data_IF_826472255916
#
_entry.id   IF_826472255916
#
_cell.length_a   1.000
_cell.length_b   1.000
_cell.length_c   1.000
_cell.angle_alpha   90.00
_cell.angle_beta   90.00
_cell.angle_gamma   90.00
#
_symmetry.space_group_name_H-M   'P 1'
#
loop_
_entity.id
_entity.type
_entity.pdbx_description
1 polymer ?
#
# COMPACT_ATOMS: atom_id res chain seq x y z
N UNK A 1 6.21 -26.26 18.91
CA UNK A 1 5.16 -25.67 18.21
C UNK A 1 6.06 -25.49 16.79
N UNK A 2 7.81 -25.55 16.87
CA UNK A 2 8.45 -25.47 15.67
C UNK A 2 7.91 -26.44 14.64
N UNK A 3 7.66 -27.71 15.32
CA UNK A 3 7.43 -29.37 14.93
C UNK A 3 6.02 -29.31 14.28
N UNK A 4 5.06 -28.32 15.29
CA UNK A 4 3.72 -28.57 14.83
C UNK A 4 3.51 -27.72 13.67
N UNK A 5 3.84 -26.39 13.50
CA UNK A 5 4.26 -25.57 12.01
C UNK A 5 5.04 -26.80 10.82
N UNK A 6 5.86 -27.30 10.83
CA UNK A 6 6.66 -28.33 10.06
C UNK A 6 5.99 -29.44 9.41
N UNK A 7 5.03 -30.13 10.46
CA UNK A 7 3.72 -30.69 9.98
C UNK A 7 2.97 -30.50 9.59
N UNK A 8 2.15 -29.02 9.77
CA UNK A 8 1.51 -28.47 9.29
C UNK A 8 1.50 -28.37 8.07
N UNK A 9 2.47 -27.58 7.80
CA UNK A 9 3.44 -27.61 6.15
C UNK A 9 3.29 -28.78 5.24
N UNK A 10 3.85 -29.65 5.72
CA UNK A 10 3.94 -31.00 5.09
C UNK A 10 2.47 -31.84 4.79
N UNK A 11 1.66 -31.47 5.82
CA UNK A 11 0.07 -32.10 5.68
C UNK A 11 -0.37 -30.61 4.41
N UNK A 12 -0.33 -29.35 4.61
CA UNK A 12 -0.72 -29.20 3.28
C UNK A 12 -0.57 -28.70 2.33
N UNK A 13 1.26 -29.47 2.30
CA UNK A 13 1.86 -30.00 0.48
C UNK A 13 1.27 -31.19 0.37
N UNK A 14 1.06 -31.93 1.04
CA UNK A 14 0.35 -33.32 0.71
C UNK A 14 -0.85 -33.45 0.39
N UNK A 15 -1.93 -32.75 1.11
CA UNK A 15 -3.39 -32.20 0.42
C UNK A 15 -2.78 -31.50 -0.97
N UNK A 16 -2.16 -30.67 -0.97
CA UNK A 16 -2.13 -29.86 -2.41
C UNK A 16 -1.48 -30.51 -3.89
N UNK A 17 -1.07 -31.36 -3.19
CA UNK A 17 -0.20 -31.98 -4.31
C UNK A 17 -1.58 -33.19 -5.29
N UNK A 18 -2.07 -33.64 -4.34
CA UNK A 18 -3.76 -34.48 -5.22
C UNK A 18 -4.36 -32.86 -5.86
N UNK A 19 -4.53 -32.00 -5.23
CA UNK A 19 -5.19 -31.00 -5.60
C UNK A 19 -4.92 -30.60 -7.19
N UNK A 20 -3.52 -30.59 -7.10
CA UNK A 20 -2.64 -30.40 -8.53
C UNK A 20 -2.91 -30.76 -10.11
N UNK A 21 -3.52 -32.39 -9.32
CA UNK A 21 -3.58 -33.01 -10.38
C UNK A 21 -5.07 -32.91 -11.20
N UNK A 22 -5.72 -31.79 -10.93
CA UNK A 22 -6.66 -31.14 -11.63
C UNK A 22 -5.72 -30.57 -12.79
N UNK A 23 -6.14 -30.21 -14.40
CA UNK A 23 -5.45 -29.09 -14.90
C UNK A 23 -5.38 -27.85 -14.65
N UNK A 24 -4.29 -26.70 -15.32
CA UNK A 24 -4.45 -25.47 -14.87
C UNK A 24 -5.77 -25.04 -15.86
N UNK A 25 -6.37 -24.32 -15.66
CA UNK A 25 -7.45 -23.07 -16.15
C UNK A 25 -6.51 -21.65 -16.67
N UNK A 26 -5.83 -21.45 -18.22
CA UNK A 26 -5.29 -20.79 -18.28
C UNK A 26 -5.83 -19.53 -18.65
N UNK A 27 -7.86 -19.36 -18.30
CA UNK A 27 -7.90 -18.21 -18.24
C UNK A 27 -8.34 -17.81 -16.76
N UNK A 28 -7.72 -18.29 -15.77
CA UNK A 28 -8.29 -18.07 -14.03
C UNK A 28 -6.90 -17.21 -13.48
N UNK A 29 -7.55 -16.30 -13.00
CA UNK A 29 -6.71 -15.31 -11.96
C UNK A 29 -7.65 -15.47 -10.41
N UNK A 30 -6.58 -15.56 -9.36
CA UNK A 30 -7.53 -15.53 -8.35
C UNK A 30 -6.25 -14.52 -7.62
N UNK A 31 -7.33 -13.82 -6.72
CA UNK A 31 -6.78 -12.78 -5.90
C UNK A 31 -6.75 -12.89 -4.43
N UNK A 32 -6.00 -12.79 -3.64
CA UNK A 32 -5.79 -12.81 -2.61
C UNK A 32 -5.41 -11.57 -1.52
N UNK A 33 -6.29 -11.57 -0.47
CA UNK A 33 -6.02 -10.41 0.66
C UNK A 33 -6.31 -10.65 2.05
N UNK A 34 -5.20 -10.28 3.00
CA UNK A 34 -5.73 -9.96 4.18
C UNK A 34 -5.67 -9.09 4.85
N UNK A 35 -5.84 -7.75 4.08
CA UNK A 35 -6.17 -6.52 4.43
C UNK A 35 -7.53 -6.13 4.82
N UNK A 36 -8.18 -6.43 4.26
CA UNK A 36 -9.68 -6.14 3.91
C UNK A 36 -10.61 -7.43 3.88
N UNK A 37 -11.72 -7.49 4.68
CA UNK A 37 -12.87 -8.41 4.53
C UNK A 37 -13.84 -8.12 2.61
N UNK A 38 -13.33 -6.86 2.51
CA UNK A 38 -14.08 -6.81 0.79
C UNK A 38 -12.60 -6.32 -0.10
N UNK A 39 -12.99 -6.88 -1.40
CA UNK A 39 -11.62 -6.20 -2.25
C UNK A 39 -11.37 -5.08 -2.21
N UNK A 40 -10.14 -4.33 -2.33
CA UNK A 40 -9.69 -3.58 -2.77
C UNK A 40 -10.11 -2.72 -4.11
N UNK A 41 -9.45 -1.12 -3.59
CA UNK A 41 -9.79 -0.47 -4.90
C UNK A 41 -8.86 -1.36 -5.96
N UNK A 42 -7.88 -1.42 -5.82
CA UNK A 42 -6.70 -2.21 -6.75
C UNK A 42 -6.79 -3.38 -7.33
N UNK A 43 -7.92 -4.22 -6.66
CA UNK A 43 -8.28 -5.64 -7.14
C UNK A 43 -9.58 -5.33 -7.60
N UNK A 44 -10.29 -4.46 -7.60
CA UNK A 44 -11.26 -4.20 -8.73
C UNK A 44 -11.39 -3.57 -9.53
N UNK A 45 -10.05 -2.37 -9.28
CA UNK A 45 -9.69 -1.81 -10.97
C UNK A 45 -9.28 -2.97 -11.94
N UNK A 46 -8.00 -2.99 -11.47
CA UNK A 46 -7.44 -4.96 -11.97
C UNK A 46 -8.66 -6.06 -12.43
N UNK A 47 -9.61 -5.91 -11.77
CA UNK A 47 -10.48 -7.28 -11.86
C UNK A 47 -11.47 -6.56 -13.50
N UNK A 48 -11.88 -5.29 -13.63
CA UNK A 48 -13.22 -4.61 -14.24
C UNK A 48 -11.81 -4.71 -15.59
N UNK A 49 -10.27 -3.85 -15.69
CA UNK A 49 -9.73 -4.23 -16.45
C UNK A 49 -9.64 -5.59 -16.86
N UNK A 50 -9.66 -6.32 -16.36
CA UNK A 50 -8.97 -8.00 -16.88
C UNK A 50 -10.71 -8.53 -17.68
N UNK A 51 -11.85 -8.49 -17.14
CA UNK A 51 -12.72 -8.53 -17.76
C UNK A 51 -13.44 -7.45 -19.12
N UNK A 52 -12.85 -6.68 -18.92
CA UNK A 52 -12.94 -5.30 -20.31
C UNK A 52 -11.35 -6.39 -21.23
N UNK A 53 -10.34 -6.47 -21.38
CA UNK A 53 -9.13 -6.88 -21.74
C UNK A 53 -9.64 -8.55 -22.62
N UNK A 54 -10.44 -9.39 -21.52
CA UNK A 54 -10.51 -10.31 -21.73
C UNK A 54 -11.78 -11.48 -21.07
N UNK A 55 -13.22 -11.15 -22.23
CA UNK A 55 -14.10 -11.40 -21.41
C UNK A 55 -14.79 -12.87 -20.43
N UNK A 56 -13.37 -14.14 -21.00
CA UNK A 56 -13.92 -15.14 -20.94
C UNK A 56 -12.71 -15.19 -19.41
N UNK A 57 -12.01 -14.86 -19.02
CA UNK A 57 -11.31 -14.45 -17.54
C UNK A 57 -12.36 -15.26 -16.56
N UNK A 58 -11.77 -16.04 -15.52
CA UNK A 58 -12.32 -16.85 -14.52
C UNK A 58 -12.03 -15.74 -13.39
N UNK A 59 -12.38 -15.07 -13.00
CA UNK A 59 -12.01 -14.35 -11.33
C UNK A 59 -12.41 -14.52 -10.04
N UNK A 60 -11.71 -15.46 -9.83
CA UNK A 60 -11.76 -16.11 -7.68
C UNK A 60 -11.15 -14.61 -6.61
N UNK A 61 -11.86 -14.20 -5.40
CA UNK A 61 -11.50 -13.36 -4.40
C UNK A 61 -11.61 -13.80 -3.67
N UNK A 62 -10.61 -14.00 -2.96
CA UNK A 62 -10.68 -14.34 -1.46
C UNK A 62 -9.95 -13.05 -0.47
N UNK A 63 -10.71 -12.14 0.10
CA UNK A 63 -10.46 -10.75 0.82
C UNK A 63 -11.03 -11.56 2.44
N UNK A 64 -9.87 -11.80 3.36
CA UNK A 64 -10.39 -12.14 4.57
C UNK A 64 -9.05 -11.51 6.14
N UNK A 65 -9.95 -10.51 6.45
CA UNK A 65 -9.17 -10.15 7.61
C UNK A 65 -9.05 -11.47 8.77
N UNK A 66 -7.50 -11.36 9.12
CA UNK A 66 -7.27 -12.48 10.16
C UNK A 66 -7.23 -12.09 11.58
N UNK A 67 -8.30 -12.88 12.30
CA UNK A 67 -9.17 -12.32 13.56
C UNK A 67 -8.09 -13.56 14.43
N UNK A 68 -7.75 -12.95 15.52
CA UNK A 68 -6.93 -13.82 16.45
C UNK A 68 -7.77 -15.14 17.42
N UNK A 69 -9.24 -14.61 17.16
CA UNK A 69 -9.94 -15.28 18.08
C UNK A 69 -10.17 -16.63 17.60
N UNK A 70 -10.14 -17.93 17.97
CA UNK A 70 -10.33 -19.30 18.31
C UNK A 70 -11.61 -19.70 16.75
N UNK A 71 -12.23 -18.89 16.62
CA UNK A 71 -13.64 -18.76 15.27
C UNK A 71 -13.13 -18.04 14.34
N UNK A 72 -12.35 -17.00 14.31
CA UNK A 72 -11.59 -16.38 13.12
C UNK A 72 -10.02 -17.13 12.86
N UNK A 73 -9.22 -17.92 13.26
CA UNK A 73 -8.36 -18.36 13.32
C UNK A 73 -8.63 -19.83 11.93
N UNK A 74 -10.24 -20.09 12.91
CA UNK A 74 -11.02 -22.01 12.04
C UNK A 74 -10.91 -21.34 10.84
N UNK A 75 -12.04 -19.95 10.75
CA UNK A 75 -12.37 -19.02 9.22
C UNK A 75 -11.75 -19.35 8.68
N UNK A 76 -10.19 -18.72 9.07
CA UNK A 76 -8.80 -18.63 7.70
C UNK A 76 -8.81 -19.42 7.56
N UNK A 77 -8.22 -19.99 8.51
CA UNK A 77 -7.66 -22.26 8.21
C UNK A 77 -8.58 -22.55 7.12
N UNK A 78 -10.17 -22.73 6.96
CA UNK A 78 -11.23 -22.45 5.83
C UNK A 78 -10.76 -22.27 4.44
N UNK A 79 -10.83 -20.40 4.37
CA UNK A 79 -10.46 -20.14 3.75
C UNK A 79 -8.92 -20.06 2.58
N UNK A 80 -8.02 -20.37 3.43
CA UNK A 80 -6.93 -20.93 3.43
C UNK A 80 -7.25 -22.18 2.60
N UNK A 81 -7.98 -23.29 2.89
CA UNK A 81 -7.85 -24.63 2.21
C UNK A 81 -8.92 -24.87 0.66
N UNK A 82 -9.89 -23.48 1.06
CA UNK A 82 -10.23 -23.55 -0.61
C UNK A 82 -9.40 -22.77 -1.56
N UNK A 83 -8.66 -21.67 -0.96
CA UNK A 83 -7.73 -20.85 -1.84
C UNK A 83 -6.58 -21.98 -2.22
N UNK A 84 -6.27 -22.88 -1.77
CA UNK A 84 -5.14 -23.97 -1.98
C UNK A 84 -6.15 -24.39 -3.20
N UNK A 85 -6.88 -24.91 -3.36
CA UNK A 85 -7.78 -25.44 -4.52
C UNK A 85 -7.77 -24.50 -5.48
N UNK A 86 -8.15 -23.41 -5.50
CA UNK A 86 -8.40 -22.26 -6.47
C UNK A 86 -7.03 -22.64 -7.04
N UNK A 87 -6.05 -22.35 -6.29
CA UNK A 87 -4.51 -22.00 -6.96
C UNK A 87 -3.65 -23.01 -7.26
N UNK A 88 -4.17 -24.29 -7.19
CA UNK A 88 -3.70 -25.73 -7.63
C UNK A 88 -4.41 -25.61 -9.21
N UNK A 89 -5.48 -24.85 -9.49
CA UNK A 89 -5.76 -24.63 -11.18
C UNK A 89 -5.51 -23.42 -11.84
N UNK A 90 -5.19 -22.49 -11.12
CA UNK A 90 -5.24 -21.43 -11.14
C UNK A 90 -4.04 -21.26 -12.68
N UNK A 91 -3.66 -20.18 -13.10
CA UNK A 91 -2.78 -19.44 -14.34
C UNK A 91 -2.26 -18.24 -13.62
N UNK A 92 -2.65 -17.52 -13.07
CA UNK A 92 -2.03 -16.16 -12.56
C UNK A 92 -2.83 -16.14 -10.91
N UNK A 93 -1.76 -15.83 -9.83
CA UNK A 93 -2.48 -15.42 -8.76
C UNK A 93 -2.20 -14.15 -8.10
N UNK A 94 -2.66 -13.28 -7.88
CA UNK A 94 -2.41 -11.71 -7.54
C UNK A 94 -2.69 -11.69 -5.73
N UNK A 95 -1.70 -10.91 -5.25
CA UNK A 95 -1.78 -10.90 -3.68
C UNK A 95 -1.39 -9.56 -3.23
N UNK A 96 -1.85 -9.00 -2.17
CA UNK A 96 -1.71 -7.92 -1.73
C UNK A 96 -0.89 -7.62 -0.26
N UNK A 97 -0.49 -8.96 0.25
CA UNK A 97 -0.48 -9.57 2.02
C UNK A 97 -0.06 -11.23 1.37
N UNK A 98 0.90 -11.06 2.75
CA UNK A 98 1.56 -12.71 2.57
C UNK A 98 0.18 -13.41 2.96
N UNK A 99 0.24 -14.14 2.40
CA UNK A 99 -0.78 -15.51 2.16
C UNK A 99 -0.24 -16.57 2.19
N UNK A 100 -0.44 -17.42 3.33
CA UNK A 100 0.27 -18.28 3.60
C UNK A 100 0.53 -20.11 2.92
N UNK A 101 -0.74 -20.24 2.01
CA UNK A 101 -0.80 -20.99 1.31
C UNK A 101 0.39 -20.81 -0.23
N UNK A 102 0.26 -19.63 -0.45
CA UNK A 102 1.47 -18.92 -1.84
C UNK A 102 2.64 -19.17 -1.38
N UNK A 103 3.16 -18.82 0.00
CA UNK A 103 4.01 -18.96 0.76
C UNK A 103 4.81 -20.61 0.84
N UNK A 104 4.30 -21.17 1.05
CA UNK A 104 4.15 -22.80 1.94
C UNK A 104 4.23 -24.02 0.87
N UNK A 105 3.30 -23.47 -0.28
CA UNK A 105 3.28 -24.37 -1.16
C UNK A 105 4.06 -24.59 -2.01
N UNK A 106 3.97 -25.90 -2.75
CA UNK A 106 4.90 -26.19 -4.27
C UNK A 106 3.75 -26.11 -5.12
N UNK A 107 3.65 -25.08 -6.12
CA UNK A 107 2.98 -24.76 -6.77
C UNK A 107 2.90 -25.56 -8.21
N UNK A 108 2.33 -25.55 -9.23
CA UNK A 108 2.53 -25.97 -10.48
C UNK A 108 3.59 -24.56 -11.01
N UNK A 109 4.39 -25.12 -11.99
CA UNK A 109 5.80 -24.17 -12.98
C UNK A 109 4.97 -22.84 -13.45
N UNK A 110 3.35 -23.50 -13.83
CA UNK A 110 3.11 -22.23 -14.72
C UNK A 110 2.08 -21.38 -13.80
N UNK A 111 1.88 -21.04 -12.40
CA UNK A 111 1.47 -20.44 -12.02
C UNK A 111 2.07 -18.99 -11.65
N UNK A 112 1.98 -18.35 -12.43
CA UNK A 112 2.38 -16.77 -11.80
C UNK A 112 1.75 -16.04 -10.63
N UNK A 113 2.76 -15.73 -9.93
CA UNK A 113 2.42 -15.13 -8.45
C UNK A 113 2.78 -14.07 -8.53
N UNK A 114 1.98 -12.63 -8.80
CA UNK A 114 2.02 -11.25 -8.53
C UNK A 114 1.86 -10.80 -7.07
N UNK A 115 2.86 -10.04 -6.77
CA UNK A 115 2.41 -9.61 -5.15
C UNK A 115 2.63 -8.29 -5.38
N UNK A 116 1.27 -7.41 -5.15
CA UNK A 116 0.95 -5.91 -5.49
C UNK A 116 1.51 -5.22 -4.32
N UNK A 117 1.55 -5.82 -2.98
CA UNK A 117 1.74 -5.44 -1.73
C UNK A 117 0.14 -3.85 -1.27
N UNK A 118 0.40 -3.74 0.00
CA UNK A 118 -0.77 -2.78 -0.05
C UNK A 118 -0.43 -1.23 0.41
N UNK A 119 0.69 -0.71 0.21
CA UNK A 119 1.57 0.73 -0.04
C UNK A 119 2.17 0.68 -1.05
N UNK A 120 1.78 2.01 -1.24
CA UNK A 120 2.99 2.25 -2.73
C UNK A 120 4.27 2.44 -2.22
N UNK A 121 4.71 3.07 -1.52
CA UNK A 121 6.41 3.13 -1.01
C UNK A 121 6.57 2.12 0.43
N UNK A 122 8.09 2.13 0.87
CA UNK A 122 7.93 1.35 1.81
C UNK A 122 8.97 2.07 3.02
N UNK A 123 8.22 3.53 2.81
CA UNK A 123 8.83 4.29 4.33
C UNK A 123 8.81 3.22 5.18
N UNK A 124 8.25 2.21 6.13
CA UNK A 124 8.55 1.82 7.33
C UNK A 124 9.04 0.24 7.03
N UNK A 125 10.07 0.09 7.95
CA UNK A 125 10.97 -1.49 7.71
C UNK A 125 8.81 -2.12 8.15
N UNK A 126 9.34 -3.58 7.27
CA UNK A 126 8.23 -4.66 7.22
C UNK A 126 8.78 -6.12 6.62
N UNK A 127 8.30 -7.44 6.52
CA UNK A 127 8.64 -7.90 6.29
C UNK A 127 9.66 -8.52 7.03
N UNK A 128 10.97 -8.83 6.51
CA UNK A 128 12.24 -9.76 7.03
C UNK A 128 13.00 -8.74 7.69
N UNK A 129 12.80 -7.13 7.46
CA UNK A 129 13.56 -6.25 7.87
C UNK A 129 12.59 -6.11 9.84
N UNK A 130 11.90 -6.57 9.96
CA UNK A 130 10.88 -6.76 11.33
C UNK A 130 10.82 -7.61 12.19
N UNK A 131 11.68 -9.05 11.41
CA UNK A 131 11.77 -10.12 12.39
C UNK A 131 12.02 -9.67 13.72
N UNK A 132 11.92 -10.30 14.83
CA UNK A 132 11.77 -10.49 15.98
C UNK A 132 11.58 -9.75 17.31
N UNK A 133 11.39 -8.17 16.18
CA UNK A 133 11.14 -6.48 16.83
C UNK A 133 9.53 -7.26 17.68
N UNK A 134 8.76 -6.15 18.16
CA UNK A 134 7.87 -6.10 18.95
C UNK A 134 6.66 -6.29 18.62
N UNK A 135 6.77 -5.49 17.28
CA UNK A 135 5.41 -5.74 16.56
C UNK A 135 5.62 -6.52 15.19
N UNK A 136 6.47 -7.44 14.76
CA UNK A 136 7.15 -8.32 13.91
C UNK A 136 7.00 -9.35 14.45
N UNK A 137 7.22 -10.28 13.25
CA UNK A 137 7.07 -11.70 13.67
C UNK A 137 8.04 -12.35 14.08
N UNK A 138 7.83 -13.67 14.80
CA UNK A 138 8.54 -14.34 15.43
C UNK A 138 9.75 -14.87 14.08
N UNK A 139 10.87 -15.35 14.44
CA UNK A 139 12.48 -15.38 12.98
C UNK A 139 11.92 -17.00 13.02
N UNK A 140 11.26 -18.20 14.00
CA UNK A 140 11.18 -19.18 13.69
C UNK A 140 9.67 -19.39 12.81
N UNK A 141 8.93 -18.68 13.54
CA UNK A 141 7.45 -18.84 12.17
C UNK A 141 7.29 -18.16 10.91
N UNK A 142 8.46 -17.22 10.38
CA UNK A 142 8.57 -16.53 9.21
C UNK A 142 9.61 -17.70 8.68
N UNK A 143 10.77 -18.29 9.20
CA UNK A 143 11.30 -19.21 8.41
C UNK A 143 10.48 -20.57 7.88
N UNK A 144 9.94 -21.54 9.36
CA UNK A 144 9.17 -22.38 9.00
C UNK A 144 8.03 -22.39 8.06
N UNK A 145 7.43 -21.05 7.78
CA UNK A 145 6.21 -20.79 6.97
C UNK A 145 6.91 -20.03 5.53
N UNK A 146 8.03 -20.20 5.32
CA UNK A 146 8.44 -19.79 4.05
C UNK A 146 7.99 -17.82 4.11
N UNK A 147 7.80 -17.05 4.85
CA UNK A 147 7.66 -16.23 4.76
C UNK A 147 8.13 -15.44 3.44
N UNK A 148 7.39 -14.84 2.42
CA UNK A 148 7.31 -13.84 1.22
C UNK A 148 7.81 -14.67 0.18
N UNK A 149 7.93 -16.28 0.24
CA UNK A 149 8.50 -16.89 -1.37
C UNK A 149 7.56 -17.43 -2.14
N UNK A 150 7.64 -17.92 -3.26
CA UNK A 150 7.39 -18.06 -4.09
C UNK A 150 6.31 -16.58 -5.42
N UNK A 151 7.31 -15.82 -4.76
CA UNK A 151 6.45 -14.12 -6.05
C UNK A 151 7.51 -14.55 -6.88
N UNK A 152 6.69 -14.40 -8.41
CA UNK A 152 7.39 -14.56 -9.80
C UNK A 152 7.77 -12.77 -9.44
N UNK A 153 6.71 -12.00 -9.25
CA UNK A 153 7.18 -10.77 -9.66
C UNK A 153 6.63 -9.80 -8.03
N UNK A 154 6.89 -8.67 -7.84
CA UNK A 154 6.76 -7.90 -6.89
C UNK A 154 6.44 -5.81 -7.90
N UNK A 155 5.19 -5.79 -7.80
CA UNK A 155 4.57 -4.32 -7.73
C UNK A 155 5.29 -3.35 -6.87
N UNK A 156 6.31 -2.90 -7.30
CA UNK A 156 6.83 -1.63 -6.67
C UNK A 156 6.82 -0.17 -6.81
N UNK A 157 6.91 1.13 -6.13
CA UNK A 157 6.37 2.29 -6.36
C UNK A 157 7.84 2.70 -6.90
N UNK A 158 8.41 3.84 -5.95
CA UNK A 158 9.49 4.79 -7.10
C UNK A 158 10.87 3.76 -6.95
N UNK A 159 11.54 4.17 -7.49
CA UNK A 159 13.31 2.72 -7.90
C UNK A 159 14.24 3.08 -6.56
N UNK A 160 13.82 4.45 -5.78
CA UNK A 160 14.53 4.33 -4.62
C UNK A 160 14.11 3.76 -3.35
N UNK A 161 12.88 3.10 -3.90
CA UNK A 161 12.37 2.10 -2.72
C UNK A 161 13.05 0.45 -2.92
N UNK A 162 13.14 0.30 -3.99
CA UNK A 162 13.82 -1.34 -4.48
C UNK A 162 14.71 -1.77 -3.45
N UNK A 163 15.70 -1.20 -2.87
CA UNK A 163 16.38 -2.09 -1.46
C UNK A 163 15.64 -2.45 -0.55
N UNK A 164 14.76 -1.44 -0.33
CA UNK A 164 13.86 -1.62 0.80
C UNK A 164 12.96 -2.91 0.50
N UNK A 165 12.24 -2.67 -0.66
CA UNK A 165 11.70 -4.07 -1.43
C UNK A 165 12.14 -5.35 -1.23
N UNK A 166 13.39 -5.31 -1.41
CA UNK A 166 14.41 -6.63 -1.64
C UNK A 166 14.56 -6.98 0.14
N UNK A 167 15.27 -6.22 0.88
CA UNK A 167 15.14 -6.51 2.28
C UNK A 167 14.19 -7.15 3.35
N UNK A 168 12.64 -6.21 2.40
CA UNK A 168 11.21 -6.71 3.28
C UNK A 168 10.85 -8.13 2.80
N UNK A 169 11.40 -8.55 1.74
CA UNK A 169 11.14 -9.51 0.84
C UNK A 169 11.82 -10.70 1.00
N UNK A 170 12.93 -10.44 0.92
CA UNK A 170 13.85 -11.32 0.87
C UNK A 170 14.45 -11.89 -0.75
N UNK A 171 13.87 -11.10 -1.74
CA UNK A 171 14.41 -10.75 -3.21
C UNK A 171 14.80 -10.36 -3.66
N UNK A 172 15.38 -10.61 -4.86
CA UNK A 172 16.54 -9.65 -5.41
C UNK A 172 15.63 -9.06 -6.83
N UNK A 173 16.77 -7.63 -7.08
CA UNK A 173 15.57 -6.42 -8.06
C UNK A 173 15.07 -6.80 -8.85
N UNK A 174 16.01 -8.08 -9.51
CA UNK A 174 15.30 -8.83 -10.49
C UNK A 174 14.02 -9.10 -10.99
N UNK A 175 13.20 -9.32 -9.80
CA UNK A 175 11.64 -9.30 -10.12
C UNK A 175 10.85 -7.98 -9.22
N UNK A 176 11.11 -6.90 -9.37
CA UNK A 176 10.67 -5.66 -9.26
C UNK A 176 10.09 -4.98 -10.26
N UNK A 177 9.03 -4.49 -10.33
CA UNK A 177 8.01 -3.85 -11.49
C UNK A 177 7.62 -2.57 -11.01
N UNK A 178 8.62 -1.62 -11.05
CA UNK A 178 8.47 -0.47 -10.69
C UNK A 178 7.07 0.78 -11.37
N UNK A 179 5.94 0.10 -11.55
CA UNK A 179 4.88 0.93 -12.52
C UNK A 179 3.45 1.11 -10.95
N UNK A 180 4.33 0.91 -9.80
CA UNK A 180 3.34 1.92 -8.73
C UNK A 180 1.99 0.72 -8.96
N UNK A 181 0.70 1.28 -7.76
CA UNK A 181 -0.80 0.60 -7.96
C UNK A 181 -1.58 1.24 -8.39
N UNK A 182 -2.70 0.19 -8.84
CA UNK A 182 -3.78 0.51 -9.81
C UNK A 182 -5.06 1.58 -9.00
N UNK A 183 -4.61 2.05 -7.93
CA UNK A 183 -5.22 3.26 -7.07
C UNK A 183 -4.70 4.67 -7.17
N UNK A 184 -3.36 4.49 -8.13
CA UNK A 184 -2.94 5.72 -7.92
C UNK A 184 -3.43 5.95 -9.21
N UNK A 185 -3.99 5.74 -9.99
CA UNK A 185 -4.90 5.70 -11.56
C UNK A 185 -5.68 6.56 -10.66
N UNK A 186 -6.60 6.20 -10.04
CA UNK A 186 -7.97 6.63 -9.51
C UNK A 186 -7.77 8.09 -8.44
N UNK A 187 -6.51 8.14 -8.12
CA UNK A 187 -6.15 9.02 -7.09
C UNK A 187 -5.99 10.35 -8.64
N UNK A 188 -5.38 9.99 -9.38
CA UNK A 188 -4.73 11.18 -10.34
C UNK A 188 -6.35 11.42 -11.20
N UNK A 189 -6.84 10.93 -11.87
CA UNK A 189 -8.12 10.43 -12.60
C UNK A 189 -9.54 11.49 -11.43
N UNK A 190 -9.47 10.96 -10.37
CA UNK A 190 -10.84 11.42 -9.46
C UNK A 190 -10.50 12.76 -9.01
N UNK A 191 -9.71 13.34 -9.17
CA UNK A 191 -9.64 14.85 -8.27
C UNK A 191 -11.05 15.68 -7.83
N UNK A 192 -11.88 16.01 -9.31
CA UNK A 192 -12.75 16.89 -9.86
C UNK A 192 -13.74 16.29 -8.99
N UNK A 193 -14.23 14.63 -9.05
CA UNK A 193 -15.22 14.17 -8.36
C UNK A 193 -14.57 13.88 -7.43
N UNK A 194 -14.15 13.46 -6.36
CA UNK A 194 -13.64 13.98 -5.09
C UNK A 194 -13.69 14.89 -4.90
N UNK A 195 -13.65 16.67 -5.26
CA UNK A 195 -13.98 17.72 -4.89
C UNK A 195 -15.93 18.05 -4.93
N UNK A 196 -16.11 17.46 -6.00
CA UNK A 196 -17.45 17.71 -6.14
C UNK A 196 -18.68 16.66 -4.53
N UNK A 197 -17.87 15.62 -4.53
CA UNK A 197 -18.29 14.28 -3.50
C UNK A 197 -18.26 14.94 -2.52
N UNK A 198 -17.00 15.90 -1.06
CA UNK A 198 -16.88 16.55 -0.25
C UNK A 198 -17.16 17.42 -0.39
N UNK A 199 -17.39 18.46 -1.38
CA UNK A 199 -18.66 19.88 -1.37
C UNK A 199 -20.06 19.46 -1.04
N UNK A 200 -20.40 18.30 -1.77
CA UNK A 200 -21.98 17.95 -1.46
C UNK A 200 -21.95 17.46 0.11
N UNK A 201 -20.93 16.26 0.64
CA UNK A 201 -20.91 16.12 2.06
C UNK A 201 -21.44 16.82 2.91
N UNK A 202 -19.77 17.86 2.52
CA UNK A 202 -19.63 19.27 3.64
C UNK A 202 -19.91 20.68 3.18
N UNK A 203 -21.11 21.00 2.78
CA UNK A 203 -21.03 22.14 1.56
C UNK A 203 -20.58 23.39 3.02
N UNK A 204 -20.69 23.35 4.28
CA UNK A 204 -20.16 24.58 5.00
C UNK A 204 -18.69 24.60 5.10
N UNK A 205 -17.61 23.84 4.62
CA UNK A 205 -16.66 23.77 4.43
C UNK A 205 -15.47 24.23 3.18
N UNK A 206 -16.56 24.28 2.67
CA UNK A 206 -16.40 25.74 0.89
C UNK A 206 -15.72 26.89 1.58
N UNK A 207 -14.31 26.69 0.38
CA UNK A 207 -13.68 28.28 0.35
C UNK A 207 -12.82 28.17 1.90
N UNK A 208 -13.09 26.97 3.13
CA UNK A 208 -11.60 27.07 3.85
C UNK A 208 -10.64 26.34 3.40
N UNK A 209 -9.91 26.34 4.04
CA UNK A 209 -8.40 26.02 3.68
C UNK A 209 -8.79 24.37 5.18
N UNK A 210 -8.09 23.58 4.09
CA UNK A 210 -8.78 22.31 4.51
C UNK A 210 -7.11 21.37 4.43
N UNK A 211 -7.11 21.02 6.13
CA UNK A 211 -5.82 20.45 6.66
C UNK A 211 -5.95 19.14 7.23
N UNK A 212 -5.51 18.40 6.49
CA UNK A 212 -5.68 16.69 6.79
C UNK A 212 -4.81 16.07 7.63
N UNK A 213 -5.23 15.81 9.20
CA UNK A 213 -4.32 14.83 9.98
C UNK A 213 -4.45 13.93 9.72
N UNK A 214 -3.70 12.94 9.30
CA UNK A 214 -3.66 10.79 9.02
C UNK A 214 -2.52 10.35 9.49
N UNK A 215 -2.40 10.46 11.01
CA UNK A 215 -1.40 9.79 11.83
C UNK A 215 -1.37 8.02 11.44
N UNK A 216 -0.40 7.72 11.59
CA UNK A 216 -0.07 6.02 11.67
C UNK A 216 -1.11 5.49 12.96
N UNK A 217 -1.91 4.15 12.57
CA UNK A 217 -2.03 3.45 13.50
C UNK A 217 -1.54 3.11 14.36
N UNK A 218 -1.25 2.83 15.60
CA UNK A 218 -0.54 2.59 17.12
C UNK A 218 -1.47 1.31 17.65
N UNK A 219 -1.02 0.44 17.49
CA UNK A 219 -1.47 -1.03 17.85
C UNK A 219 -1.79 -0.52 19.79
N UNK A 220 -3.42 -0.73 20.69
CA UNK A 220 -3.10 -0.29 21.89
C UNK A 220 -3.17 0.78 22.57
N UNK A 221 -3.45 1.85 21.55
CA UNK A 221 -3.00 3.03 21.93
C UNK A 221 -4.55 4.14 21.04
N UNK A 222 -5.10 4.84 22.55
CA UNK A 222 -5.81 5.85 21.90
C UNK A 222 -5.38 7.01 21.01
N UNK A 223 -5.52 7.08 20.44
CA UNK A 223 -5.53 8.35 19.58
C UNK A 223 -5.43 9.93 20.13
N UNK A 224 -4.96 10.94 20.86
CA UNK A 224 -5.64 11.84 21.73
C UNK A 224 -4.74 13.12 20.86
N UNK A 225 -5.49 13.47 20.11
CA UNK A 225 -4.94 14.45 19.41
C UNK A 225 -5.31 16.06 20.17
N UNK A 226 -4.92 16.11 21.13
CA UNK A 226 -5.79 17.47 21.90
C UNK A 226 -4.50 18.01 21.83
N UNK A 227 -3.35 18.66 21.98
CA UNK A 227 -1.91 19.55 21.78
C UNK A 227 -1.96 19.95 20.26
N UNK A 228 -2.48 19.19 19.38
CA UNK A 228 -2.52 19.77 18.13
C UNK A 228 -3.81 20.18 17.39
N UNK A 229 -5.19 19.84 18.13
CA UNK A 229 -6.13 20.13 17.73
C UNK A 229 -6.42 21.91 18.68
N UNK A 230 -5.58 22.45 20.26
CA UNK A 230 -5.31 23.25 20.66
C UNK A 230 -4.59 23.75 19.83
N UNK A 231 -3.29 23.78 19.58
CA UNK A 231 -2.37 24.68 18.79
C UNK A 231 -2.96 25.13 17.17
N UNK A 232 -4.34 24.35 16.68
CA UNK A 232 -5.09 24.80 15.95
C UNK A 232 -6.27 25.68 15.76
N UNK A 233 -6.76 25.91 17.27
CA UNK A 233 -8.42 26.50 17.93
C UNK A 233 -8.41 27.95 17.33
N UNK A 234 -7.33 28.42 16.82
CA UNK A 234 -7.72 30.03 16.66
C UNK A 234 -7.91 30.50 14.70
N UNK A 235 -7.86 29.94 14.29
CA UNK A 235 -8.16 29.78 12.59
C UNK A 235 -9.57 29.36 12.15
N UNK A 236 -10.44 30.38 12.30
CA UNK A 236 -11.60 30.25 11.78
C UNK A 236 -11.71 29.94 10.18
N UNK A 237 -10.62 30.59 9.41
CA UNK A 237 -10.18 30.25 7.98
C UNK A 237 -9.81 28.60 7.36
N UNK A 238 -9.46 28.52 8.64
CA UNK A 238 -9.33 26.71 8.31
C UNK A 238 -9.90 25.95 8.93
N UNK A 239 -9.81 24.35 8.26
CA UNK A 239 -10.75 23.31 8.81
C UNK A 239 -9.32 22.23 9.30
N UNK A 240 -9.18 21.97 10.58
CA UNK A 240 -8.46 20.46 10.74
C UNK A 240 -9.37 19.18 10.68
N UNK A 241 -8.59 18.35 9.71
CA UNK A 241 -9.90 17.24 9.56
C UNK A 241 -9.09 16.09 9.90
N UNK A 242 -9.49 15.66 10.43
CA UNK A 242 -8.76 13.90 11.27
C UNK A 242 -9.18 12.69 10.67
N UNK A 243 -8.23 11.98 10.14
CA UNK A 243 -8.70 10.90 9.81
C UNK A 243 -8.08 9.95 9.95
N UNK A 244 -8.57 9.26 11.44
CA UNK A 244 -7.79 7.98 11.63
C UNK A 244 -7.83 6.96 11.30
N UNK A 245 -6.94 6.07 11.25
CA UNK A 245 -6.95 4.86 10.81
C UNK A 245 -8.49 3.96 11.31
N UNK A 246 -8.77 2.74 10.74
CA UNK A 246 -9.84 2.37 10.46
C UNK A 246 -9.84 1.20 12.15
N UNK A 247 -9.08 1.24 12.71
CA UNK A 247 -8.64 0.33 13.47
C UNK A 247 -7.88 1.10 15.00
N UNK A 248 -7.95 2.67 14.78
CA UNK A 248 -7.43 4.08 15.98
C UNK A 248 -8.98 4.04 16.63
N UNK A 249 -8.63 3.58 18.16
CA UNK A 249 -9.14 4.36 19.06
C UNK A 249 -9.18 5.71 18.78
N UNK A 250 -10.09 6.66 19.13
CA UNK A 250 -10.16 8.16 18.82
C UNK A 250 -11.10 8.50 20.26
N UNK A 251 -10.16 9.21 21.02
CA UNK A 251 -11.10 10.59 21.79
C UNK A 251 -11.78 10.88 21.29
N UNK A 252 -13.21 11.37 21.32
CA UNK A 252 -14.08 11.91 20.74
C UNK A 252 -13.92 13.50 20.84
N UNK A 253 -13.57 13.48 22.64
CA UNK A 253 -13.80 14.72 23.37
C UNK A 253 -12.80 15.76 23.13
N UNK A 254 -11.94 15.08 22.82
CA UNK A 254 -10.20 16.00 21.98
C UNK A 254 -10.28 16.42 20.74
N UNK A 255 -11.22 15.99 20.20
CA UNK A 255 -11.42 16.43 18.35
C UNK A 255 -12.03 18.13 18.39
N UNK A 256 -12.50 18.62 19.71
CA UNK A 256 -13.24 19.94 19.17
C UNK A 256 -11.77 21.02 19.17
N UNK A 257 -12.29 22.07 18.08
CA UNK A 257 -12.52 22.57 17.27
C UNK A 257 -12.10 21.16 15.93
N UNK A 258 -11.64 20.32 15.50
CA UNK A 258 -11.70 19.55 14.80
C UNK A 258 -12.54 18.70 14.48
N UNK A 259 -12.72 18.27 13.36
CA UNK A 259 -13.65 17.08 12.43
C UNK A 259 -13.15 15.62 12.08
N UNK A 260 -14.04 14.99 12.49
CA UNK A 260 -13.96 13.50 11.84
C UNK A 260 -14.72 13.81 10.40
N UNK A 261 -14.43 13.21 9.16
CA UNK A 261 -15.04 13.19 7.71
C UNK A 261 -15.00 11.41 7.55
N UNK A 262 -16.33 11.23 8.15
CA UNK A 262 -16.85 9.71 8.04
C UNK A 262 -17.50 9.44 6.64
N UNK A 263 -18.11 10.36 6.13
CA UNK A 263 -18.72 10.21 4.73
C UNK A 263 -18.37 10.29 3.54
N UNK A 264 -16.68 10.54 3.56
CA UNK A 264 -15.78 10.23 2.38
C UNK A 264 -14.52 9.62 2.79
N UNK A 265 -13.88 8.79 2.07
CA UNK A 265 -12.63 8.46 1.51
C UNK A 265 -11.24 8.98 2.42
N UNK A 266 -10.33 8.45 2.53
CA UNK A 266 -8.95 9.13 2.64
C UNK A 266 -8.93 9.51 1.42
N UNK A 267 -8.94 8.60 0.31
CA UNK A 267 -8.78 9.45 -1.24
C UNK A 267 -9.40 10.62 -1.26
N UNK A 268 -10.55 10.85 -1.15
CA UNK A 268 -11.63 11.54 -1.76
C UNK A 268 -10.75 13.29 -0.67
N UNK A 269 -10.59 12.72 0.77
CA UNK A 269 -9.88 14.01 1.55
C UNK A 269 -8.36 14.18 0.84
N UNK A 270 -7.55 13.69 0.45
CA UNK A 270 -6.44 13.97 0.17
C UNK A 270 -6.21 14.60 -1.10
N UNK A 271 -7.22 14.26 -2.04
CA UNK A 271 -7.84 15.08 -3.23
C UNK A 271 -8.21 16.79 -2.94
N UNK A 272 -8.56 16.90 -1.72
CA UNK A 272 -8.95 17.97 -1.70
C UNK A 272 -8.91 18.98 -0.25
N UNK A 273 -7.89 18.43 0.34
CA UNK A 273 -7.16 18.80 1.11
C UNK A 273 -5.91 19.60 0.60
N UNK A 274 -5.58 21.11 1.13
CA UNK A 274 -4.55 21.85 1.15
C UNK A 274 -3.06 21.35 1.61
N UNK A 275 -3.01 20.88 2.34
CA UNK A 275 -2.22 20.60 3.17
C UNK A 275 -2.55 18.91 4.08
N UNK A 276 -1.47 18.24 4.26
CA UNK A 276 -1.30 16.84 4.79
C UNK A 276 -0.84 17.03 6.14
N UNK A 277 -1.25 16.91 7.03
CA UNK A 277 0.00 16.67 8.59
C UNK A 277 -0.16 14.83 8.73
N UNK A 278 1.01 14.14 9.01
CA UNK A 278 1.18 12.92 8.98
C UNK A 278 2.45 12.03 9.85
N UNK A 279 2.61 11.32 10.10
CA UNK A 279 3.93 10.59 10.66
C UNK A 279 4.94 10.06 10.24
N UNK A 280 4.62 8.28 9.85
CA UNK A 280 5.36 7.55 9.36
C UNK A 280 4.33 6.74 8.38
N UNK A 281 3.48 7.34 7.72
CA UNK A 281 2.60 6.94 7.25
C UNK A 281 3.13 6.90 5.95
N UNK A 282 2.80 5.68 4.94
CA UNK A 282 3.09 5.73 3.05
C UNK A 282 2.00 6.92 2.86
N UNK A 283 1.15 7.15 3.08
CA UNK A 283 0.11 8.62 2.92
C UNK A 283 0.54 9.31 2.17
N UNK A 284 1.93 9.76 2.62
CA UNK A 284 2.56 10.98 2.17
C UNK A 284 3.04 10.50 0.67
N UNK A 285 3.36 9.13 -0.14
CA UNK A 285 3.66 8.62 -1.09
C UNK A 285 2.14 9.42 -1.79
N UNK A 286 1.09 9.41 -1.61
CA UNK A 286 -0.11 9.35 -1.91
C UNK A 286 -0.41 10.91 -2.31
N UNK A 287 0.12 11.58 -0.96
CA UNK A 287 0.04 13.25 -1.11
C UNK A 287 1.16 13.55 -1.90
N UNK A 288 2.43 13.39 -2.23
CA UNK A 288 3.21 13.30 -3.22
C UNK A 288 2.82 13.27 -4.47
N UNK A 289 1.89 12.18 -4.75
CA UNK A 289 1.43 12.37 -6.18
C UNK A 289 0.57 13.17 -6.76
N UNK A 290 -0.16 13.98 -5.61
CA UNK A 290 -1.53 14.68 -5.67
C UNK A 290 -0.24 16.13 -5.79
N UNK A 291 0.93 16.22 -5.46
CA UNK A 291 1.52 17.61 -5.34
C UNK A 291 1.08 18.22 -3.79
N UNK A 292 0.40 17.45 -2.80
CA UNK A 292 0.13 18.06 -1.66
C UNK A 292 1.00 18.27 -0.85
N UNK A 293 1.57 19.63 0.11
CA UNK A 293 2.66 19.61 1.03
C UNK A 293 2.36 18.88 2.20
N UNK A 294 3.20 18.05 2.87
CA UNK A 294 3.44 16.68 3.60
C UNK A 294 4.18 17.84 4.56
N UNK A 295 3.56 17.73 5.53
CA UNK A 295 3.90 18.21 7.44
C UNK A 295 4.16 16.86 8.39
N UNK A 296 5.27 16.82 9.05
CA UNK A 296 5.71 15.28 10.21
C UNK A 296 5.51 16.09 10.90
N UNK A 297 4.34 15.72 12.00
CA UNK A 297 4.58 15.47 12.96
C UNK A 297 4.55 14.28 13.96
N UNK A 298 5.60 14.04 14.41
CA UNK A 298 6.79 12.95 14.99
C UNK A 298 6.88 13.09 16.41
N UNK A 299 5.93 13.19 17.56
CA UNK A 299 5.72 13.58 18.82
C UNK A 299 6.85 12.56 19.57
N UNK A 300 6.42 11.00 18.65
CA UNK A 300 6.60 9.62 19.60
C UNK A 300 7.89 9.00 18.65
N UNK A 301 8.97 10.18 18.49
CA UNK A 301 9.97 9.05 16.84
C UNK A 301 10.88 7.99 17.49
N UNK A 302 11.29 8.49 18.53
CA UNK A 302 11.85 7.53 19.27
C UNK A 302 11.68 5.97 19.58
N UNK A 303 10.23 5.92 20.42
CA UNK A 303 9.55 5.12 20.81
C UNK A 303 9.24 4.67 19.14
N UNK A 304 8.96 5.04 18.04
CA UNK A 304 8.68 4.65 16.93
C UNK A 304 9.92 3.98 16.59
N UNK A 305 10.79 4.30 16.14
CA UNK A 305 12.17 3.85 15.56
C UNK A 305 12.84 3.03 16.66
N UNK A 306 12.81 2.64 17.77
CA UNK A 306 12.69 1.52 18.56
C UNK A 306 12.19 0.45 18.65
N UNK A 307 10.72 0.48 17.94
CA UNK A 307 9.87 -0.44 17.88
C UNK A 307 9.46 -1.19 16.19
N UNK A 308 9.12 0.06 15.44
CA UNK A 308 9.47 0.07 14.03
C UNK A 308 10.86 0.04 13.09
N UNK A 309 11.09 1.03 13.08
CA UNK A 309 11.65 1.50 12.33
C UNK A 309 11.52 2.18 11.01
N UNK A 310 12.53 2.87 10.18
CA UNK A 310 11.83 3.28 8.95
C UNK A 310 13.23 2.70 7.81
N UNK A 311 12.60 2.77 6.64
CA UNK A 311 13.59 2.96 5.56
C UNK A 311 13.92 4.20 5.11
N UNK A 312 13.20 5.44 5.34
CA UNK A 312 13.61 6.43 4.51
C UNK A 312 13.95 7.70 5.67
N UNK A 313 14.98 8.17 5.44
CA UNK A 313 15.48 9.08 6.89
C UNK A 313 14.31 10.50 6.28
N UNK A 314 13.09 10.35 7.00
CA UNK A 314 12.50 11.32 7.27
C UNK A 314 13.20 12.97 7.16
N UNK A 315 14.25 13.05 8.30
CA UNK A 315 15.17 14.35 8.24
C UNK A 315 15.49 14.75 7.18
N UNK A 316 16.46 13.48 6.62
CA UNK A 316 17.11 14.31 5.05
C UNK A 316 16.51 14.62 3.94
N UNK A 317 14.75 14.15 4.10
CA UNK A 317 14.51 14.19 2.78
C UNK A 317 13.63 15.47 3.04
N UNK A 318 13.06 16.03 4.28
CA UNK A 318 11.95 16.50 4.56
C UNK A 318 12.70 17.57 5.82
N UNK A 319 13.83 18.15 5.45
CA UNK A 319 14.51 18.83 6.86
C UNK A 319 13.63 19.67 7.72
N UNK A 320 12.88 20.70 6.61
CA UNK A 320 12.55 21.84 7.35
C UNK A 320 10.89 21.40 7.53
N UNK A 321 10.25 20.34 7.23
CA UNK A 321 8.76 19.59 7.11
C UNK A 321 8.06 18.90 8.36
N UNK A 322 9.60 18.72 9.60
CA UNK A 322 9.41 17.70 10.29
C UNK A 322 9.33 18.68 12.19
N UNK A 323 8.55 18.02 12.75
CA UNK A 323 7.68 19.09 14.49
C UNK A 323 7.44 17.78 14.35
N UNK A 324 8.09 18.48 16.23
CA UNK A 324 7.21 17.91 17.48
C UNK A 324 6.85 18.33 18.29
N UNK A 325 6.51 19.71 18.25
CA UNK A 325 6.03 20.67 18.61
C UNK A 325 4.93 21.34 18.10
N UNK A 326 3.34 21.18 18.47
CA UNK A 326 2.20 21.20 17.23
C UNK A 326 2.01 22.83 16.97
N UNK A 327 2.34 23.30 17.77
CA UNK A 327 2.82 25.10 17.92
C UNK A 327 2.97 25.11 16.69
N UNK A 328 5.16 25.32 16.67
CA UNK A 328 5.73 25.35 15.59
C UNK A 328 5.14 24.65 14.03
N UNK A 329 4.69 23.45 14.04
CA UNK A 329 3.88 22.53 13.03
C UNK A 329 2.93 23.81 12.72
N UNK A 330 1.70 24.31 13.15
CA UNK A 330 0.50 25.39 12.70
C UNK A 330 1.29 26.77 12.50
N UNK A 331 2.20 27.11 13.28
CA UNK A 331 2.81 28.45 12.52
C UNK A 331 3.42 28.20 11.02
N UNK A 332 4.32 27.14 11.00
CA UNK A 332 4.48 26.74 9.39
C UNK A 332 3.86 26.55 8.29
N UNK A 333 2.83 25.61 8.84
CA UNK A 333 1.76 25.25 7.75
C UNK A 333 0.79 27.56 7.90
N UNK A 334 0.67 28.20 8.92
CA UNK A 334 0.18 29.38 8.36
C UNK A 334 1.04 30.20 7.61
N UNK A 335 2.20 30.31 7.89
CA UNK A 335 3.53 30.81 7.10
C UNK A 335 3.20 30.70 5.67
N UNK A 336 3.15 29.32 5.40
CA UNK A 336 2.81 29.01 4.02
C UNK A 336 4.45 29.02 3.28
N UNK A 337 5.28 29.24 3.81
CA UNK A 337 6.62 28.89 3.58
C UNK A 337 7.23 27.36 2.99
N UNK A 338 6.82 26.88 1.80
CA UNK A 338 6.88 24.98 2.34
C UNK A 338 8.36 24.87 1.13
N UNK A 339 9.37 24.08 1.50
CA UNK A 339 10.06 23.79 0.52
C UNK A 339 9.76 23.03 -0.78
N UNK A 340 9.34 23.51 -1.63
CA UNK A 340 8.99 22.69 -3.01
C UNK A 340 10.37 22.41 -3.63
N UNK A 341 11.07 22.87 -3.82
CA UNK A 341 12.84 22.21 -4.46
C UNK A 341 12.70 20.89 -3.55
N UNK A 342 12.94 20.88 -2.29
CA UNK A 342 13.36 19.25 -1.54
C UNK A 342 11.98 18.38 -1.80
N UNK A 343 10.67 19.25 -1.69
CA UNK A 343 9.78 17.98 -2.29
C UNK A 343 9.55 17.83 -3.78
N UNK A 344 9.97 18.62 -4.44
CA UNK A 344 10.31 17.94 -5.68
C UNK A 344 11.53 17.09 -5.78
N UNK A 345 12.08 16.74 -5.29
CA UNK A 345 13.59 15.70 -5.06
C UNK A 345 13.34 14.89 -4.92
N UNK A 346 12.12 14.75 -3.43
CA UNK A 346 11.50 13.47 -2.90
C UNK A 346 10.53 13.08 -4.01
N UNK A 347 9.10 13.59 -4.74
CA UNK A 347 8.93 12.54 -5.60
C UNK A 347 9.65 12.15 -6.90
N UNK A 348 10.16 13.02 -7.76
CA UNK A 348 11.40 12.68 -8.69
C UNK A 348 11.86 11.29 -8.33
N UNK A 349 12.43 10.75 -6.76
CA UNK A 349 13.39 9.62 -6.29
C UNK A 349 12.33 8.80 -5.74
N UNK A 350 10.77 8.95 -5.31
CA UNK A 350 10.09 7.98 -5.18
C UNK A 350 9.05 7.98 -5.50
N UNK A 351 8.45 9.18 -6.27
CA UNK A 351 7.40 8.30 -7.13
C UNK A 351 7.84 7.10 -8.17
N UNK A 352 6.96 6.19 -8.32
CA UNK A 352 7.21 5.37 -9.96
C UNK A 352 6.86 6.19 -10.85
N UNK A 353 7.07 5.53 -11.95
CA UNK A 353 7.02 5.75 -13.55
C UNK A 353 5.44 6.32 -13.75
N UNK A 354 5.26 7.55 -14.07
CA UNK A 354 3.97 8.03 -13.98
C UNK A 354 3.17 7.83 -15.74
N UNK A 355 4.32 7.43 -16.37
CA UNK A 355 3.97 7.48 -18.19
C UNK A 355 2.76 6.14 -18.29
N UNK A 356 1.70 6.28 -18.46
CA UNK A 356 0.08 5.34 -18.40
C UNK A 356 -0.25 5.24 -16.98
N UNK A 357 -0.85 4.50 -17.16
CA UNK A 357 -1.81 4.14 -16.01
C UNK A 357 -1.35 2.52 -15.43
N UNK A 358 -1.47 2.53 -14.45
CA UNK A 358 -0.89 1.25 -13.44
C UNK A 358 -1.18 0.28 -13.59
N UNK A 359 -2.60 0.19 -13.91
CA UNK A 359 -4.04 -0.97 -13.95
C UNK A 359 -3.35 -1.52 -15.04
N UNK A 360 -3.66 -0.58 -16.28
CA UNK A 360 -2.95 -1.30 -17.41
C UNK A 360 -2.17 -1.88 -17.72
N UNK A 361 -0.83 -1.18 -17.56
CA UNK A 361 0.59 -2.21 -17.28
C UNK A 361 0.56 -3.78 -16.43
N UNK A 362 -0.37 -3.22 -15.31
CA UNK A 362 -0.60 -4.84 -14.71
C UNK A 362 -1.42 -5.72 -14.95
N UNK A 363 -2.43 -5.22 -15.53
CA UNK A 363 -3.49 -6.03 -16.39
C UNK A 363 -2.90 -6.98 -17.51
N UNK A 364 -1.97 -5.85 -18.39
CA UNK A 364 -1.20 -6.60 -19.47
C UNK A 364 -0.80 -7.32 -19.08
N UNK A 365 0.47 -7.61 -18.06
CA UNK A 365 1.35 -8.56 -17.83
C UNK A 365 0.55 -9.72 -17.17
N UNK A 366 -0.53 -9.80 -16.71
CA UNK A 366 -1.36 -10.54 -16.00
C UNK A 366 -2.16 -11.49 -17.40
N UNK A 367 -2.31 -10.72 -18.28
CA UNK A 367 -2.83 -11.29 -19.41
C UNK A 367 -1.86 -12.24 -20.32
N UNK A 368 -0.26 -11.73 -20.50
CA UNK A 368 0.75 -12.10 -20.69
C UNK A 368 1.11 -13.13 -20.19
N UNK A 369 0.87 -13.38 -19.15
CA UNK A 369 1.32 -14.73 -18.24
C UNK A 369 0.16 -15.69 -18.00
N UNK A 370 -1.25 -15.02 -18.31
CA UNK A 370 -1.64 -16.30 -18.95
C UNK A 370 -1.77 -16.98 -20.10
N UNK A 371 -1.43 -16.31 -21.54
CA UNK A 371 -1.36 -16.35 -22.75
C UNK A 371 0.31 -17.16 -23.34
N UNK A 372 1.32 -16.97 -22.37
CA UNK A 372 2.54 -17.50 -22.62
C UNK A 372 3.81 -17.73 -21.62
N UNK A 373 4.62 -18.28 -21.53
CA UNK A 373 5.25 -18.83 -20.59
C UNK A 373 5.47 -17.32 -19.79
N UNK A 374 5.66 -17.34 -18.27
CA UNK A 374 5.55 -16.47 -17.48
C UNK A 374 6.81 -15.79 -17.28
N UNK A 375 7.46 -16.34 -17.46
CA UNK A 375 9.08 -15.84 -17.45
C UNK A 375 9.44 -14.75 -17.95
N UNK A 376 9.30 -14.99 -19.42
CA UNK A 376 9.13 -14.26 -20.44
C UNK A 376 8.37 -13.50 -20.29
N UNK A 377 7.06 -13.58 -19.88
CA UNK A 377 6.37 -12.49 -19.85
C UNK A 377 6.49 -11.34 -18.81
N UNK A 378 7.09 -12.14 -17.83
CA UNK A 378 7.30 -11.08 -16.74
C UNK A 378 8.94 -10.48 -16.95
N UNK A 379 9.90 -10.69 -17.70
CA UNK A 379 11.28 -10.52 -17.91
C UNK A 379 11.06 -8.96 -18.98
N UNK A 380 10.03 -10.02 -20.25
CA UNK A 380 9.83 -8.60 -21.05
C UNK A 380 9.59 -7.37 -20.15
N UNK A 381 7.96 -7.50 -19.84
CA UNK A 381 7.12 -6.65 -18.81
C UNK A 381 8.58 -5.48 -18.04
N UNK A 382 9.27 -5.94 -17.30
CA UNK A 382 10.76 -5.28 -16.42
C UNK A 382 11.63 -5.01 -17.44
N UNK A 383 11.92 -5.45 -18.50
CA UNK A 383 13.03 -4.91 -19.89
C UNK A 383 12.43 -3.93 -20.11
N UNK A 384 11.13 -3.71 -20.27
CA UNK A 384 10.13 -2.45 -21.04
C UNK A 384 10.15 -1.30 -20.19
N UNK A 385 9.65 -1.40 -18.76
CA UNK A 385 9.61 -0.36 -17.74
C UNK A 385 11.11 -0.12 -17.94
N UNK A 386 12.20 -0.76 -17.67
CA UNK A 386 13.45 -0.41 -17.30
C UNK A 386 14.32 0.47 -18.96
N UNK A 387 13.59 0.29 -19.76
CA UNK A 387 14.04 1.26 -20.85
C UNK A 387 13.23 2.50 -21.12
N UNK A 388 11.92 2.66 -20.72
CA UNK A 388 11.50 3.69 -20.41
C UNK A 388 12.21 4.74 -19.75
N UNK A 389 12.14 4.04 -18.67
CA UNK A 389 12.79 5.38 -17.78
C UNK A 389 14.55 5.46 -17.64
N UNK A 390 15.44 4.91 -18.95
CA UNK A 390 16.54 4.88 -19.45
C UNK A 390 16.77 5.64 -20.35
N UNK A 391 15.51 6.39 -20.69
CA UNK A 391 15.01 7.29 -22.13
C UNK A 391 15.03 8.36 -21.04
N UNK A 392 14.26 8.61 -19.98
CA UNK A 392 13.51 9.75 -19.44
C UNK A 392 15.10 9.93 -18.79
N UNK A 393 15.93 9.58 -17.92
CA UNK A 393 17.29 9.77 -17.40
C UNK A 393 18.25 10.47 -18.25
N UNK A 394 17.75 10.96 -19.67
CA UNK A 394 18.63 11.42 -20.70
C UNK A 394 17.91 12.42 -21.50
N UNK A 395 17.28 12.58 -21.28
CA UNK A 395 16.04 13.87 -22.15
C UNK A 395 15.10 14.81 -20.72
N UNK A 396 15.76 16.32 -20.97
CA UNK A 396 15.07 17.02 -19.84
C UNK A 396 13.57 16.86 -19.72
N UNK A 397 13.79 17.02 -18.06
CA UNK A 397 12.27 16.73 -17.51
C UNK A 397 10.95 17.54 -18.16
N UNK A 398 10.49 17.04 -18.46
CA UNK A 398 8.77 17.63 -19.06
C UNK A 398 8.22 18.29 -17.60
N UNK A 399 8.55 19.49 -17.96
CA UNK A 399 7.64 20.88 -16.63
C UNK A 399 6.18 20.57 -16.48
N UNK A 400 5.51 19.38 -15.28
CA UNK A 400 4.08 19.58 -15.41
C UNK A 400 3.74 21.69 -15.37
N UNK A 401 3.45 21.81 -16.54
CA UNK A 401 2.81 23.29 -16.40
C UNK A 401 1.49 23.05 -15.66
N UNK A 402 1.12 23.99 -14.78
CA UNK A 402 0.15 23.73 -13.36
C UNK A 402 0.67 23.07 -12.55
N UNK A 403 1.18 23.78 -11.28
CA UNK A 403 1.08 24.01 -10.32
C UNK A 403 1.11 25.11 -9.52
#
# INVERSE_FOLDING_TARGET
MRIAVILLRWLMNFIYFFMKLAPTDNNKVVFLSRQTNTPSDDFLMLKDKLEELKPDVKIVMFTQRVDNSPKGLLSFAQTTLKSMRELATARVCVLDSYWPAVSVLRHKKELAVIQLWHAMGKIKKSGYQSLGKKFGRSNMIAKEMRMHRNYDVIIAGGRAFNPFYCASFGVEPDILYNVGLPRMDKLREGVSEAREKFDKAYPWMKGRKIILYAPTFRKGQTLEPTELVSAFAFNRKQMLVIKRHPNQLLNLESIEPAITCCKVSTATMLSVCDCIITDYSAITIEAALLGKPVYFYLFDYEDYMAHNGLNVKLFDEFPDCIFTDPEKLMEAINKGDYDYDNYRRFCEKYLPDLNGRATDKISALIIDCMERDKHDAISESIARQNQIDGVVGGQDSVRPESL
#
